data_IF_167195346758
#
_entry.id   IF_167195346758
#
_cell.length_a   1.000
_cell.length_b   1.000
_cell.length_c   1.000
_cell.angle_alpha   90.00
_cell.angle_beta   90.00
_cell.angle_gamma   90.00
#
_symmetry.space_group_name_H-M   'P 1'
#
loop_
_entity.id
_entity.type
_entity.pdbx_description
1 polymer ?
#
# COMPACT_ATOMS: atom_id res chain seq x y z
N UNK A 1 -29.66 20.75 5.19
CA UNK A 1 -28.52 21.37 5.73
C UNK A 1 -26.83 20.77 5.02
N UNK A 2 -26.58 21.32 3.69
CA UNK A 2 -25.40 20.93 3.89
C UNK A 2 -24.19 20.92 3.98
N UNK A 3 -23.71 19.58 5.06
CA UNK A 3 -22.42 20.06 5.49
C UNK A 3 -21.61 20.59 4.76
N UNK A 4 -21.08 22.28 5.23
CA UNK A 4 -20.23 22.65 4.83
C UNK A 4 -18.38 21.41 5.22
N UNK A 5 -17.85 21.29 4.21
CA UNK A 5 -16.55 20.55 3.93
C UNK A 5 -15.11 21.28 3.87
N UNK A 6 -14.38 21.41 5.15
CA UNK A 6 -13.49 22.71 4.71
C UNK A 6 -12.48 21.33 4.11
N UNK A 7 -11.50 21.43 3.36
CA UNK A 7 -10.30 21.11 2.64
C UNK A 7 -9.52 20.44 4.50
N UNK A 8 -8.86 19.66 4.28
CA UNK A 8 -7.44 19.40 4.89
C UNK A 8 -6.31 19.07 4.31
N UNK A 9 -5.27 20.12 4.48
CA UNK A 9 -4.24 20.23 3.97
C UNK A 9 -3.03 19.12 4.08
N UNK A 10 -2.37 18.68 3.63
CA UNK A 10 -1.19 17.78 3.84
C UNK A 10 -0.16 18.40 3.83
N UNK A 11 0.98 18.44 5.32
CA UNK A 11 1.97 18.75 5.19
C UNK A 11 3.19 18.32 4.01
N UNK A 12 3.05 16.74 3.89
CA UNK A 12 4.00 16.47 3.23
C UNK A 12 3.40 16.45 2.17
N UNK A 13 4.10 17.67 1.28
CA UNK A 13 3.43 17.98 0.07
C UNK A 13 4.02 18.88 -0.48
N UNK A 14 4.10 19.01 -1.89
CA UNK A 14 4.93 19.62 -3.03
C UNK A 14 4.07 20.82 -3.48
N UNK A 15 3.70 22.04 -3.39
CA UNK A 15 2.49 22.64 -3.36
C UNK A 15 1.66 22.07 -2.43
N UNK A 16 0.20 22.32 -3.99
CA UNK A 16 -1.43 21.73 -3.32
C UNK A 16 -1.40 20.21 -3.50
N UNK A 17 0.12 19.69 -3.84
CA UNK A 17 -0.10 18.29 -3.93
C UNK A 17 0.54 17.21 -3.24
N UNK A 18 -0.51 16.19 -2.11
CA UNK A 18 -0.31 15.45 -1.48
C UNK A 18 0.79 14.00 -1.99
N UNK A 19 1.74 14.21 -1.16
CA UNK A 19 3.40 13.38 -1.71
C UNK A 19 2.76 12.06 -1.51
N UNK A 20 2.12 11.27 -0.49
CA UNK A 20 1.80 10.36 -0.39
C UNK A 20 0.75 9.37 -1.05
N UNK A 21 -0.43 9.85 -1.75
CA UNK A 21 -1.35 9.52 -2.70
C UNK A 21 -0.51 9.65 -4.36
N UNK A 22 0.71 10.45 -4.35
CA UNK A 22 1.21 10.23 -5.27
C UNK A 22 2.23 8.98 -5.72
N UNK A 23 2.53 8.76 -4.36
CA UNK A 23 3.78 7.90 -4.02
C UNK A 23 3.31 5.97 -4.48
N UNK A 24 2.21 5.88 -3.89
CA UNK A 24 1.25 4.80 -4.12
C UNK A 24 1.49 3.51 -4.83
N UNK A 25 0.88 4.62 -6.27
CA UNK A 25 0.54 3.95 -7.36
C UNK A 25 1.59 2.68 -8.27
N UNK A 26 2.69 2.95 -8.01
CA UNK A 26 3.95 1.87 -8.43
C UNK A 26 4.17 0.75 -7.62
N UNK A 27 4.20 1.00 -5.67
CA UNK A 27 4.12 0.15 -4.88
C UNK A 27 2.62 -0.82 -4.86
N UNK A 28 1.82 -0.23 -4.86
CA UNK A 28 0.40 -1.20 -4.91
C UNK A 28 -0.04 -1.92 -6.40
N UNK A 29 0.11 -1.59 -7.30
CA UNK A 29 0.62 -2.18 -9.08
C UNK A 29 1.65 -3.01 -8.81
N UNK A 30 2.27 -3.34 -8.50
CA UNK A 30 3.74 -3.91 -7.47
C UNK A 30 3.42 -5.16 -7.45
N UNK A 31 2.73 -4.75 -5.84
CA UNK A 31 1.95 -5.86 -5.05
C UNK A 31 0.50 -6.55 -5.48
N UNK A 32 -0.16 -6.02 -6.51
CA UNK A 32 -0.92 -6.62 -6.98
C UNK A 32 -0.75 -7.27 -8.02
N UNK A 33 0.20 -7.27 -8.57
CA UNK A 33 0.74 -7.84 -9.76
C UNK A 33 1.48 -8.97 -8.98
N UNK A 34 2.12 -8.93 -8.33
CA UNK A 34 2.63 -10.38 -7.50
C UNK A 34 1.77 -11.11 -7.76
N UNK A 35 0.51 -10.93 -6.78
CA UNK A 35 -0.38 -12.65 -6.91
C UNK A 35 -0.85 -13.07 -8.57
N UNK A 36 -0.66 -12.49 -9.12
CA UNK A 36 -0.78 -13.77 -10.38
C UNK A 36 0.37 -13.82 -11.12
N UNK A 37 1.73 -13.36 -10.76
CA UNK A 37 2.81 -13.93 -10.97
C UNK A 37 3.05 -15.40 -10.18
N UNK A 38 2.06 -15.33 -8.49
CA UNK A 38 2.80 -16.39 -8.07
C UNK A 38 1.82 -17.35 -8.51
N UNK A 39 0.42 -16.97 -9.27
CA UNK A 39 -0.62 -18.12 -9.86
C UNK A 39 0.24 -18.96 -11.21
N UNK A 40 0.50 -17.62 -11.73
CA UNK A 40 1.43 -17.92 -13.07
C UNK A 40 2.80 -19.48 -13.40
N UNK A 41 3.42 -18.99 -12.05
CA UNK A 41 4.61 -19.98 -10.95
C UNK A 41 4.10 -21.27 -10.88
N UNK A 42 2.82 -21.08 -10.39
CA UNK A 42 1.91 -22.41 -10.11
C UNK A 42 1.23 -23.26 -10.81
N UNK A 43 0.81 -22.49 -12.07
CA UNK A 43 0.76 -23.13 -13.13
C UNK A 43 1.82 -23.40 -14.36
N UNK A 44 2.82 -23.01 -14.47
CA UNK A 44 3.88 -22.77 -15.56
C UNK A 44 4.64 -23.83 -14.84
N UNK A 45 5.15 -23.70 -13.58
CA UNK A 45 6.65 -23.76 -13.11
C UNK A 45 7.62 -23.41 -13.57
N UNK A 46 7.48 -22.27 -14.04
CA UNK A 46 8.33 -21.18 -14.74
C UNK A 46 9.71 -20.55 -13.97
N UNK A 47 10.34 -20.55 -13.70
CA UNK A 47 11.59 -19.66 -13.17
C UNK A 47 11.60 -18.64 -13.17
N UNK A 48 11.31 -17.80 -14.26
CA UNK A 48 10.76 -16.22 -14.95
C UNK A 48 10.11 -15.53 -13.64
N UNK A 49 8.64 -16.19 -13.40
CA UNK A 49 7.32 -16.02 -12.19
C UNK A 49 8.42 -15.87 -10.82
N UNK A 50 8.97 -16.76 -10.43
CA UNK A 50 9.44 -16.57 -9.21
C UNK A 50 10.74 -15.46 -9.47
N UNK A 51 11.16 -15.54 -9.97
CA UNK A 51 12.28 -13.99 -10.17
C UNK A 51 11.53 -12.84 -10.44
N UNK A 52 10.30 -12.73 -11.40
CA UNK A 52 9.55 -11.26 -11.44
C UNK A 52 9.13 -10.94 -9.89
N UNK A 53 8.58 -12.51 -9.43
CA UNK A 53 7.90 -12.83 -7.97
C UNK A 53 8.67 -11.62 -6.91
N UNK A 54 9.98 -12.03 -7.07
CA UNK A 54 11.29 -11.47 -5.95
C UNK A 54 11.15 -9.88 -6.18
N UNK A 55 10.94 -9.45 -7.71
CA UNK A 55 11.65 -7.94 -8.04
C UNK A 55 10.36 -6.82 -7.44
N UNK A 56 9.03 -7.79 -8.37
CA UNK A 56 7.77 -6.92 -7.80
C UNK A 56 7.48 -7.09 -6.09
N UNK A 57 7.93 -7.75 -5.26
CA UNK A 57 7.71 -7.69 -4.01
C UNK A 57 8.41 -6.99 -3.23
N UNK A 58 9.89 -6.71 -4.32
CA UNK A 58 11.01 -6.01 -3.22
C UNK A 58 10.80 -4.31 -3.60
N UNK A 59 10.08 -4.11 -5.14
CA UNK A 59 9.52 -2.74 -5.13
C UNK A 59 8.25 -2.37 -4.37
N UNK A 60 7.21 -3.34 -4.36
CA UNK A 60 6.17 -3.04 -3.62
C UNK A 60 6.49 -2.95 -2.32
N UNK A 61 7.53 -3.48 -1.70
CA UNK A 61 7.68 -3.31 -0.21
C UNK A 61 8.67 -2.08 0.34
N UNK A 62 9.82 -1.90 -1.06
CA UNK A 62 10.31 -0.73 -0.95
C UNK A 62 10.00 0.53 -1.04
N UNK A 63 9.14 0.73 -2.23
CA UNK A 63 8.66 2.00 -2.37
C UNK A 63 6.84 2.07 -1.44
N UNK A 64 6.52 0.55 -0.73
CA UNK A 64 5.64 1.36 0.11
C UNK A 64 6.37 1.89 1.53
N UNK A 65 7.57 1.48 1.77
CA UNK A 65 7.86 1.97 2.93
C UNK A 65 8.27 3.57 2.29
N UNK A 66 8.67 4.06 1.65
CA UNK A 66 9.11 5.52 1.08
C UNK A 66 7.45 5.95 1.03
N UNK A 67 6.30 5.58 0.29
CA UNK A 67 4.95 6.27 0.51
C UNK A 67 4.35 6.34 2.22
N UNK A 68 4.90 5.09 2.85
CA UNK A 68 4.47 5.50 3.89
C UNK A 68 4.98 6.61 4.71
N UNK A 69 6.29 6.62 4.95
CA UNK A 69 6.83 7.87 5.66
C UNK A 69 6.42 9.14 5.41
N UNK A 70 5.52 9.30 3.73
CA UNK A 70 4.86 10.69 3.78
C UNK A 70 3.25 10.43 4.60
N UNK A 71 2.58 9.44 4.22
CA UNK A 71 1.56 9.04 4.90
C UNK A 71 1.84 9.34 6.44
N UNK A 72 2.77 9.33 7.17
CA UNK A 72 3.19 8.57 8.42
C UNK A 72 2.87 10.23 8.84
N UNK A 73 3.91 11.20 8.27
CA UNK A 73 4.38 12.81 8.33
C UNK A 73 2.66 13.34 8.39
N UNK A 74 1.73 13.25 7.76
CA UNK A 74 0.76 13.67 7.41
C UNK A 74 -0.34 13.07 8.50
N UNK A 75 -0.38 12.00 8.99
CA UNK A 75 -0.76 11.64 9.96
C UNK A 75 -0.42 12.25 11.67
N UNK A 76 1.33 11.80 11.92
CA UNK A 76 1.61 12.41 13.21
C UNK A 76 1.46 14.00 13.22
N UNK A 77 1.57 15.24 11.78
CA UNK A 77 1.93 16.23 11.85
C UNK A 77 0.46 17.11 11.57
N UNK A 78 -0.31 16.58 11.18
CA UNK A 78 -2.12 17.31 10.70
C UNK A 78 -2.89 17.06 11.79
N UNK A 79 -3.59 17.92 12.26
CA UNK A 79 -4.05 17.67 13.96
C UNK A 79 -5.82 16.73 13.38
N UNK A 80 -6.23 17.18 12.20
CA UNK A 80 -7.43 16.75 11.96
C UNK A 80 -7.26 15.61 11.01
N UNK A 81 -6.41 15.20 10.50
CA UNK A 81 -6.05 13.79 10.11
C UNK A 81 -6.14 12.87 11.41
N UNK A 82 -5.45 13.01 12.14
CA UNK A 82 -5.57 12.51 13.60
C UNK A 82 -6.44 12.32 14.44
N UNK A 83 -7.70 12.84 14.18
CA UNK A 83 -8.89 13.00 15.10
C UNK A 83 -9.66 11.72 13.90
N UNK A 84 -9.10 11.70 13.16
CA UNK A 84 -10.19 10.25 12.47
C UNK A 84 -9.79 9.04 12.46
N UNK A 85 -11.25 8.40 13.03
CA UNK A 85 -11.09 6.67 13.47
C UNK A 85 -10.51 6.07 11.84
N UNK A 86 -11.10 6.41 10.24
CA UNK A 86 -10.84 6.26 9.14
C UNK A 86 -9.30 6.38 8.90
N UNK A 87 -8.58 7.47 9.63
CA UNK A 87 -7.24 7.53 9.04
C UNK A 87 -6.02 6.54 10.27
N UNK A 88 -6.61 6.25 11.40
CA UNK A 88 -6.19 5.08 12.15
C UNK A 88 -6.38 4.02 11.91
N UNK A 89 -7.53 3.47 11.52
CA UNK A 89 -7.71 1.91 10.42
C UNK A 89 -6.96 1.87 9.40
N UNK A 90 -7.12 2.95 8.22
CA UNK A 90 -6.11 2.74 7.25
C UNK A 90 -4.81 2.37 7.54
N UNK A 91 -4.21 3.30 8.51
CA UNK A 91 -2.75 3.42 8.87
C UNK A 91 -2.18 1.81 9.23
N UNK A 92 -3.14 1.03 10.72
CA UNK A 92 -2.99 0.38 11.17
C UNK A 92 -3.13 -0.87 9.55
N UNK A 93 -4.10 -0.86 8.61
CA UNK A 93 -3.85 -2.18 7.46
C UNK A 93 -2.77 -1.37 6.63
N UNK A 94 -2.43 -0.62 6.79
CA UNK A 94 -1.08 -0.09 5.38
C UNK A 94 -0.12 -0.84 6.45
N UNK A 95 0.04 -0.51 7.61
CA UNK A 95 1.54 -1.06 8.64
C UNK A 95 1.09 -2.95 8.24
N UNK A 96 0.30 -3.50 8.28
CA UNK A 96 -0.06 -4.55 8.03
C UNK A 96 0.12 -5.37 7.00
N UNK A 97 -0.19 -4.86 5.82
CA UNK A 97 -0.27 -4.96 4.63
C UNK A 97 1.70 -5.07 4.16
N UNK A 98 2.18 -3.91 4.63
CA UNK A 98 3.60 -3.51 4.42
C UNK A 98 4.61 -4.27 5.33
N UNK A 99 4.04 -5.05 6.63
CA UNK A 99 4.97 -6.18 6.93
C UNK A 99 4.65 -7.30 6.35
N UNK A 100 3.57 -7.76 5.94
CA UNK A 100 3.04 -9.22 4.90
C UNK A 100 3.93 -9.04 3.65
N UNK A 101 4.01 -7.78 2.93
CA UNK A 101 5.18 -7.36 1.80
C UNK A 101 6.38 -7.81 1.76
N UNK A 102 6.89 -6.92 3.66
CA UNK A 102 8.00 -6.97 3.36
C UNK A 102 8.86 -8.71 3.80
N UNK A 103 7.68 -8.95 4.73
CA UNK A 103 7.87 -10.59 5.17
C UNK A 103 8.22 -11.59 3.61
N UNK A 104 7.14 -11.67 2.71
CA UNK A 104 7.34 -11.93 1.37
C UNK A 104 8.44 -12.15 0.38
N UNK A 105 8.49 -10.78 0.48
CA UNK A 105 10.23 -10.59 0.03
C UNK A 105 11.10 -10.55 0.44
N UNK A 106 11.75 -11.00 1.88
CA UNK A 106 12.47 -11.07 2.62
C UNK A 106 12.78 -12.94 2.51
N UNK A 107 11.37 -13.34 2.42
CA UNK A 107 11.34 -15.20 2.38
C UNK A 107 12.38 -15.45 0.48
N UNK A 108 11.62 -14.56 -0.14
CA UNK A 108 11.75 -14.73 -1.42
C UNK A 108 13.41 -14.54 -1.77
N UNK A 109 13.92 -13.66 -1.36
CA UNK A 109 15.60 -12.90 -0.82
C UNK A 109 16.44 -13.64 -0.75
N UNK A 110 15.80 -15.23 0.70
CA UNK A 110 17.03 -15.82 1.15
C UNK A 110 16.47 -17.04 0.38
N UNK A 111 15.81 -17.70 -0.64
CA UNK A 111 15.58 -18.40 -1.27
C UNK A 111 14.53 -19.39 -0.76
N UNK A 112 13.99 -18.95 -0.02
CA UNK A 112 13.09 -19.72 1.00
C UNK A 112 11.34 -19.82 0.00
N UNK A 113 11.65 -18.85 -1.12
CA UNK A 113 10.44 -18.59 -1.93
C UNK A 113 10.01 -19.70 -2.87
N UNK A 114 11.66 -20.82 -3.09
CA UNK A 114 11.79 -21.80 -4.16
C UNK A 114 11.17 -22.69 -3.96
N UNK A 115 10.06 -23.90 -4.63
CA UNK A 115 9.75 -24.86 -4.20
C UNK A 115 8.39 -25.14 -3.14
N UNK A 116 8.80 -25.77 -2.59
CA UNK A 116 8.10 -25.98 -1.19
C UNK A 116 7.76 -24.59 -0.42
N UNK A 117 8.44 -23.31 -0.53
CA UNK A 117 7.89 -22.19 -0.07
C UNK A 117 7.03 -21.54 -0.60
N UNK A 118 6.91 -21.84 -2.33
CA UNK A 118 5.81 -21.13 -3.41
C UNK A 118 4.53 -20.84 -2.87
N UNK A 119 4.04 -21.53 -1.99
CA UNK A 119 2.63 -21.63 -1.50
C UNK A 119 2.62 -21.06 -0.06
N UNK A 120 3.87 -21.05 0.22
CA UNK A 120 3.88 -19.46 1.40
C UNK A 120 3.81 -18.37 0.64
N UNK A 121 4.87 -17.76 -0.24
CA UNK A 121 4.17 -17.03 -1.29
C UNK A 121 3.27 -16.37 -1.55
N UNK A 122 2.37 -17.49 -1.97
CA UNK A 122 1.03 -17.09 -2.81
C UNK A 122 0.14 -16.64 -0.99
N UNK A 123 0.27 -17.63 -0.65
CA UNK A 123 -0.63 -17.16 0.53
C UNK A 123 -0.22 -15.98 1.12
N UNK A 124 0.91 -14.99 1.43
CA UNK A 124 1.19 -13.96 1.42
C UNK A 124 0.75 -12.75 0.91
N UNK A 125 1.02 -12.95 -0.80
CA UNK A 125 0.48 -12.22 -1.78
C UNK A 125 -0.91 -11.99 -2.01
N UNK A 126 -2.21 -13.00 -1.28
CA UNK A 126 -2.75 -12.70 -1.49
C UNK A 126 -3.57 -12.18 0.22
N UNK A 127 -2.87 -12.21 1.11
CA UNK A 127 -3.42 -11.52 2.03
C UNK A 127 -2.91 -10.16 1.98
N UNK A 128 -1.79 -10.00 1.43
CA UNK A 128 -1.14 -8.48 0.94
C UNK A 128 -2.69 -7.95 0.08
N UNK A 129 -2.78 -8.25 -0.97
CA UNK A 129 -4.21 -7.97 -1.94
C UNK A 129 -5.25 -7.26 -1.17
N UNK A 130 -5.83 -8.33 -0.32
CA UNK A 130 -6.53 -8.32 0.50
C UNK A 130 -6.76 -6.55 1.26
N UNK A 131 -5.47 -7.18 2.02
CA UNK A 131 -4.91 -5.84 2.66
C UNK A 131 -5.28 -4.28 1.63
N UNK A 132 -4.81 -4.26 0.56
CA UNK A 132 -4.70 -3.44 0.11
C UNK A 132 -5.24 -3.06 -0.33
N UNK A 133 -6.64 -3.81 -0.65
CA UNK A 133 -7.51 -3.40 -1.33
C UNK A 133 -8.70 -2.45 -0.02
N UNK A 134 -8.75 -3.22 1.39
CA UNK A 134 -9.40 -2.48 2.49
C UNK A 134 -8.95 -1.12 2.75
N UNK A 135 -7.41 -0.84 2.60
CA UNK A 135 -6.73 -0.09 3.21
C UNK A 135 -6.98 1.17 1.51
N UNK A 136 -6.97 0.68 0.62
CA UNK A 136 -7.38 2.01 -0.52
C UNK A 136 -8.70 2.25 -0.26
N UNK A 137 -9.63 1.34 0.15
CA UNK A 137 -11.23 1.71 0.67
C UNK A 137 -11.25 2.97 1.43
N UNK A 138 -10.80 2.51 2.22
CA UNK A 138 -10.52 3.95 3.68
C UNK A 138 -9.37 4.80 3.27
N UNK A 139 -8.69 4.81 2.52
CA UNK A 139 -7.57 5.79 1.85
C UNK A 139 -8.76 6.71 0.97
N UNK A 140 -9.76 5.98 0.05
CA UNK A 140 -10.35 6.56 -0.86
C UNK A 140 -11.96 7.68 -0.14
N UNK A 141 -12.03 6.94 1.17
CA UNK A 141 -12.78 7.51 2.15
C UNK A 141 -12.42 9.22 2.71
N UNK A 142 -10.73 8.95 2.76
CA UNK A 142 -10.56 9.99 3.50
C UNK A 142 -10.64 11.24 2.39
N UNK A 143 -9.68 10.84 0.94
CA UNK A 143 -10.13 11.68 0.07
C UNK A 143 -11.38 12.39 -0.66
N UNK A 144 -12.17 11.66 -0.46
CA UNK A 144 -13.63 12.03 -1.11
C UNK A 144 -14.60 12.19 -0.24
N UNK A 145 -14.42 11.74 0.92
CA UNK A 145 -15.47 11.87 2.02
C UNK A 145 -15.16 13.16 3.06
N UNK A 146 -13.58 12.74 3.45
CA UNK A 146 -13.01 13.93 4.61
C UNK A 146 -12.05 14.63 4.36
N UNK A 147 -12.01 15.44 2.80
CA UNK A 147 -11.14 16.06 2.05
C UNK A 147 -9.70 16.15 2.40
N UNK A 148 -9.19 14.90 2.88
CA UNK A 148 -7.81 14.79 2.90
C UNK A 148 -6.78 15.14 1.76
N UNK A 149 -6.13 16.28 1.99
CA UNK A 149 -5.61 16.59 0.60
C UNK A 149 -6.00 16.72 -0.92
N UNK A 150 -7.07 17.71 -0.59
CA UNK A 150 -7.65 18.40 -1.64
C UNK A 150 -8.00 19.54 -1.39
N UNK A 151 -8.39 20.41 -2.31
CA UNK A 151 -8.35 21.62 -2.46
C UNK A 151 -10.14 21.74 -2.86
N UNK A 152 -10.80 22.35 -1.90
CA UNK A 152 -11.84 22.16 -2.52
C UNK A 152 -12.83 23.57 -3.12
N UNK A 153 -11.91 24.70 -3.20
CA UNK A 153 -11.75 25.91 -3.54
C UNK A 153 -11.43 26.28 -4.71
N UNK A 154 -10.78 25.45 -5.31
CA UNK A 154 -9.52 25.77 -6.47
C UNK A 154 -10.36 25.31 -7.53
#
# INVERSE_FOLDING_TARGET
MAIERNSIHSNAAIGSHPLHPMMIHFPVAALIGLLPADLAYLWTLDPFWQRGGLWLAGVGAFGGWVASIAGLIDLLSVRDIRRKVTAWCHAILAVMMLSLASLNWLLRYQGLGADEGALWGLYLSVITALLISLAAFLGGRLVYEHAVGVDLDS
#
